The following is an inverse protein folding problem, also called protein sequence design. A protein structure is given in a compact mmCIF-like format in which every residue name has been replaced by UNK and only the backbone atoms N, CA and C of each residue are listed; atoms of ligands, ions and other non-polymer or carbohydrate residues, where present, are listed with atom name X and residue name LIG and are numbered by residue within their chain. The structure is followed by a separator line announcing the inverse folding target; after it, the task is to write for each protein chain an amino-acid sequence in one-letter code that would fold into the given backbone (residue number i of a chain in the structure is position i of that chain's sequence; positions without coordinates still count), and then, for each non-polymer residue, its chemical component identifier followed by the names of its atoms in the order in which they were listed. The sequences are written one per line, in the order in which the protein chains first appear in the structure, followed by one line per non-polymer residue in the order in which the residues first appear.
data_IF_945504708707
#
_entry.id   IF_945504708707
#
_cell.length_a   1.000
_cell.length_b   1.000
_cell.length_c   1.000
_cell.angle_alpha   90.00
_cell.angle_beta   90.00
_cell.angle_gamma   90.00
#
_symmetry.space_group_name_H-M   'P 1'
#
loop_
_entity.id
_entity.type
_entity.pdbx_description
1 polymer ?
#
# COMPACT_ATOMS: atom_id res chain seq x y z
N UNK A 1 16.73 -12.99 1.93
CA UNK A 1 15.44 -11.69 2.23
C UNK A 1 16.31 -10.44 2.07
N UNK A 2 15.54 -9.34 1.62
CA UNK A 2 15.82 -7.89 1.44
C UNK A 2 14.76 -7.13 2.44
N UNK A 3 14.43 -7.07 3.46
CA UNK A 3 14.03 -6.72 4.30
C UNK A 3 14.78 -5.56 4.68
N UNK A 4 14.42 -3.86 4.27
CA UNK A 4 15.03 -2.85 5.24
C UNK A 4 14.14 -2.02 6.20
N UNK A 5 15.24 -2.36 7.11
CA UNK A 5 14.30 -1.36 8.48
C UNK A 5 15.19 0.21 8.03
N UNK A 6 14.19 1.47 8.36
CA UNK A 6 14.62 2.74 8.84
C UNK A 6 14.33 3.21 9.91
N UNK A 7 15.32 4.01 10.65
CA UNK A 7 15.03 4.27 11.96
C UNK A 7 15.84 6.19 12.22
N UNK A 8 14.81 6.75 12.69
CA UNK A 8 14.97 8.51 12.43
C UNK A 8 14.06 8.91 13.69
N UNK A 9 14.55 9.92 14.56
CA UNK A 9 14.28 10.21 15.70
C UNK A 9 12.72 10.33 16.14
N UNK A 10 11.49 10.43 15.31
CA UNK A 10 10.56 9.59 15.05
C UNK A 10 10.27 9.28 14.15
N UNK A 11 10.81 8.31 13.85
CA UNK A 11 10.56 7.31 12.31
C UNK A 11 10.84 5.84 12.89
N UNK A 12 10.32 5.18 12.52
CA UNK A 12 10.47 3.64 12.43
C UNK A 12 9.15 3.50 10.66
N UNK A 13 10.43 2.29 9.96
CA UNK A 13 10.08 2.03 8.77
C UNK A 13 10.34 0.61 8.89
N UNK A 14 9.10 -0.25 8.85
CA UNK A 14 9.86 -1.34 8.40
C UNK A 14 9.60 -2.08 6.64
N UNK A 15 10.25 -2.00 5.81
CA UNK A 15 9.86 -2.41 4.43
C UNK A 15 10.42 -3.55 3.85
N UNK A 16 9.76 -4.40 3.09
CA UNK A 16 10.12 -5.62 2.20
C UNK A 16 10.07 -5.60 0.91
N UNK A 17 11.47 -5.86 -0.01
CA UNK A 17 11.17 -5.80 -1.10
C UNK A 17 10.70 -7.34 -2.02
N UNK A 18 10.81 -7.36 -3.59
CA UNK A 18 10.05 -9.10 -4.07
C UNK A 18 11.54 -9.83 -3.53
N UNK A 19 11.53 -10.66 -3.17
CA UNK A 19 9.87 -11.58 -3.10
C UNK A 19 9.35 -11.61 -1.72
N UNK A 20 8.04 -10.91 -1.77
CA UNK A 20 7.13 -10.97 -0.87
C UNK A 20 7.04 -12.27 0.36
N UNK A 21 7.25 -11.86 1.33
CA UNK A 21 6.61 -13.52 2.94
C UNK A 21 5.33 -13.24 2.94
N UNK A 22 4.68 -14.43 3.85
CA UNK A 22 3.79 -14.14 3.30
C UNK A 22 3.21 -13.02 5.14
N UNK A 23 2.36 -12.58 5.23
CA UNK A 23 1.81 -11.88 6.28
C UNK A 23 2.51 -12.43 7.79
N UNK A 24 2.42 -13.73 7.97
CA UNK A 24 2.81 -14.35 9.25
C UNK A 24 4.35 -14.74 8.95
N UNK A 25 4.77 -14.45 8.01
CA UNK A 25 6.15 -14.12 8.40
C UNK A 25 6.87 -12.72 8.39
N UNK A 26 6.29 -11.64 8.07
CA UNK A 26 6.92 -10.38 7.62
C UNK A 26 6.27 -10.25 9.25
N UNK A 27 4.84 -10.46 9.55
CA UNK A 27 4.73 -9.52 11.39
C UNK A 27 5.26 -9.87 12.30
N UNK A 28 6.22 -10.92 12.39
CA UNK A 28 7.23 -10.67 13.39
C UNK A 28 8.35 -10.19 13.65
N UNK A 29 8.83 -9.92 12.55
CA UNK A 29 9.98 -8.47 11.90
C UNK A 29 9.76 -6.97 12.43
N UNK A 30 7.79 -6.60 11.87
CA UNK A 30 7.55 -5.65 12.55
C UNK A 30 7.11 -5.55 13.80
N UNK A 31 6.72 -6.09 13.94
CA UNK A 31 6.94 -6.45 15.67
C UNK A 31 7.97 -6.40 16.44
N UNK A 32 9.17 -6.96 15.92
CA UNK A 32 10.79 -6.36 16.32
C UNK A 32 11.14 -5.29 16.20
N UNK A 33 10.87 -4.80 15.11
CA UNK A 33 11.63 -3.39 14.87
C UNK A 33 10.59 -2.70 15.85
N UNK A 34 9.31 -2.39 16.27
CA UNK A 34 8.94 -1.57 16.93
C UNK A 34 9.52 -1.47 18.21
N UNK A 35 9.20 -2.84 19.21
CA UNK A 35 9.55 -3.11 20.50
C UNK A 35 11.00 -2.48 20.49
N UNK A 36 12.12 -2.64 19.97
CA UNK A 36 13.09 -2.14 19.78
C UNK A 36 13.15 -0.31 19.77
N UNK A 37 12.33 -0.03 18.57
CA UNK A 37 11.93 1.52 18.73
C UNK A 37 11.52 1.84 19.87
N UNK A 38 10.51 1.64 20.44
CA UNK A 38 10.22 1.59 21.83
C UNK A 38 11.24 1.86 22.74
N UNK A 39 12.18 0.60 22.95
CA UNK A 39 13.17 0.47 24.30
C UNK A 39 13.99 1.69 23.99
N UNK A 40 14.27 2.07 23.28
CA UNK A 40 15.36 2.83 22.54
C UNK A 40 15.16 4.42 22.55
N UNK A 41 14.45 5.14 21.70
CA UNK A 41 13.62 6.25 21.04
C UNK A 41 12.81 6.24 22.70
N UNK A 42 11.69 5.35 23.41
CA UNK A 42 10.99 6.26 24.22
C UNK A 42 9.87 7.21 23.76
N UNK A 43 9.44 6.69 22.59
CA UNK A 43 8.20 7.59 21.84
C UNK A 43 6.91 7.86 23.07
N UNK A 44 6.51 8.70 22.62
CA UNK A 44 5.25 9.07 23.41
C UNK A 44 4.34 9.08 23.33
N UNK A 45 3.45 9.09 22.12
CA UNK A 45 2.46 9.25 21.33
C UNK A 45 3.29 7.99 19.96
N UNK A 46 2.07 8.02 19.02
CA UNK A 46 2.22 7.34 17.72
C UNK A 46 1.46 9.03 16.74
N UNK A 47 2.11 9.84 15.86
CA UNK A 47 1.56 10.53 15.35
C UNK A 47 0.50 9.83 14.03
N UNK A 48 1.37 9.41 13.31
CA UNK A 48 1.19 8.58 12.00
C UNK A 48 1.29 6.70 12.34
N UNK A 49 0.50 5.82 11.67
CA UNK A 49 0.82 4.54 11.70
C UNK A 49 0.21 4.51 10.25
N UNK A 50 0.85 3.40 9.88
CA UNK A 50 0.41 3.18 7.92
C UNK A 50 1.16 1.63 8.05
N UNK A 51 -0.53 1.36 6.99
CA UNK A 51 0.46 -0.44 6.42
C UNK A 51 0.50 -0.14 4.63
N UNK A 52 1.35 -0.25 4.17
CA UNK A 52 1.29 0.05 2.68
C UNK A 52 1.93 -0.91 1.66
N UNK A 53 1.30 -1.17 0.50
CA UNK A 53 1.15 -2.26 -0.47
C UNK A 53 1.31 -1.98 -2.05
N UNK A 54 2.73 -1.68 -2.26
CA UNK A 54 2.94 -1.07 -3.49
C UNK A 54 3.13 -2.49 -4.35
N UNK A 55 2.04 -2.74 -5.49
CA UNK A 55 1.63 -3.88 -6.02
C UNK A 55 2.22 -2.95 -7.39
N UNK A 56 3.26 -4.47 -8.67
CA UNK A 56 3.27 -4.07 -9.89
C UNK A 56 2.60 -5.13 -10.47
N UNK A 57 1.85 -4.70 -11.31
CA UNK A 57 0.98 -5.24 -12.05
C UNK A 57 1.35 -5.21 -13.45
N UNK A 58 1.75 -6.29 -13.92
CA UNK A 58 1.90 -6.40 -15.53
C UNK A 58 1.21 -7.54 -15.98
N UNK A 59 0.67 -6.77 -17.19
CA UNK A 59 -0.39 -7.75 -18.10
C UNK A 59 0.27 -8.13 -19.22
N UNK A 60 0.49 -9.13 -20.07
CA UNK A 60 1.41 -9.53 -21.44
C UNK A 60 -0.25 -9.01 -22.17
N UNK A 61 0.69 -8.00 -23.40
CA UNK A 61 -0.26 -7.90 -24.69
C UNK A 61 0.18 -6.50 -24.21
N UNK A 62 -0.14 -5.38 -25.88
CA UNK A 62 -0.76 -4.28 -25.63
C UNK A 62 -1.42 -4.40 -27.40
N UNK A 63 -2.55 -3.70 -27.18
CA UNK A 63 -3.79 -2.82 -26.36
C UNK A 63 -3.90 -3.80 -25.34
N UNK A 64 -3.89 -3.55 -23.96
CA UNK A 64 -4.72 -4.78 -22.90
C UNK A 64 -6.13 -4.13 -22.96
N UNK A 65 -6.96 -4.66 -22.71
CA UNK A 65 -8.50 -4.76 -22.42
C UNK A 65 -8.67 -4.29 -20.57
N UNK A 66 -8.00 -3.74 -20.13
CA UNK A 66 -8.43 -3.31 -18.46
C UNK A 66 -9.48 -4.46 -17.59
N UNK A 67 -10.64 -3.71 -18.59
CA UNK A 67 -12.12 -4.40 -18.10
C UNK A 67 -11.64 -5.74 -17.58
N UNK A 68 -10.77 -6.39 -18.17
CA UNK A 68 -10.79 -8.22 -17.72
C UNK A 68 -9.88 -8.57 -17.21
N UNK A 69 -9.19 -7.29 -16.45
CA UNK A 69 -8.33 -7.68 -15.26
C UNK A 69 -8.31 -6.64 -14.11
N UNK A 70 -8.79 -5.22 -14.20
CA UNK A 70 -8.86 -4.37 -13.13
C UNK A 70 -10.23 -4.01 -12.70
N UNK A 71 -10.75 -4.50 -12.30
CA UNK A 71 -12.21 -3.32 -11.37
C UNK A 71 -12.02 -2.36 -10.85
N UNK A 72 -10.93 -1.56 -9.98
CA UNK A 72 -10.49 -0.49 -9.88
C UNK A 72 -9.64 0.04 -11.59
N UNK A 73 -10.46 1.26 -12.38
CA UNK A 73 -9.61 1.69 -13.52
C UNK A 73 -10.28 2.74 -14.13
N UNK A 74 -9.37 3.74 -14.81
CA UNK A 74 -10.34 4.74 -15.52
C UNK A 74 -11.44 4.61 -16.72
N UNK A 75 -12.75 5.10 -16.29
CA UNK A 75 -13.60 5.11 -17.17
C UNK A 75 -13.72 6.28 -18.12
N UNK A 76 -13.19 6.58 -19.17
CA UNK A 76 -12.84 7.77 -20.26
C UNK A 76 -14.13 8.36 -21.13
N UNK A 77 -15.10 7.06 -21.01
CA UNK A 77 -15.89 7.70 -22.17
C UNK A 77 -15.46 7.40 -23.54
N UNK A 78 -16.55 7.17 -24.41
CA UNK A 78 -16.72 6.89 -25.62
C UNK A 78 -15.58 8.03 -26.65
N UNK A 79 -16.03 9.21 -25.83
CA UNK A 79 -15.66 10.34 -26.49
C UNK A 79 -14.33 10.89 -26.52
N UNK A 80 -13.24 10.11 -25.60
CA UNK A 80 -11.77 10.42 -25.39
C UNK A 80 -11.12 9.06 -26.19
N UNK A 81 -10.29 9.43 -26.81
CA UNK A 81 -9.44 8.72 -27.96
C UNK A 81 -9.16 7.25 -27.23
N UNK A 82 -9.40 6.01 -27.54
CA UNK A 82 -9.24 5.45 -26.30
C UNK A 82 -7.82 4.32 -26.98
N UNK A 83 -6.34 5.34 -26.90
CA UNK A 83 -5.20 4.58 -26.23
C UNK A 83 -5.05 5.28 -25.41
N UNK A 84 -4.85 4.44 -24.05
CA UNK A 84 -4.49 4.17 -22.91
C UNK A 84 -3.07 4.83 -23.00
N UNK A 85 -3.09 6.18 -22.89
CA UNK A 85 -1.91 6.86 -22.23
C UNK A 85 -1.19 6.65 -21.09
N UNK A 86 -0.55 7.86 -20.69
CA UNK A 86 -0.50 7.35 -19.09
C UNK A 86 -1.17 8.30 -18.45
N UNK A 87 -1.86 7.41 -17.35
CA UNK A 87 -2.93 8.11 -16.00
C UNK A 87 -2.80 7.70 -14.70
N UNK A 88 -3.17 8.65 -14.16
CA UNK A 88 -2.93 8.58 -12.64
C UNK A 88 -4.94 8.45 -12.53
N UNK A 89 -4.82 6.87 -11.50
CA UNK A 89 -6.78 7.23 -10.72
C UNK A 89 -6.41 7.08 -9.21
N UNK A 90 -6.89 7.83 -8.33
CA UNK A 90 -7.01 7.71 -7.12
C UNK A 90 -8.39 7.82 -6.32
N UNK A 91 -8.49 6.81 -5.51
CA UNK A 91 -9.38 7.52 -4.12
C UNK A 91 -9.37 7.04 -3.15
N UNK A 92 -9.77 8.04 -2.05
CA UNK A 92 -9.83 7.48 -0.92
C UNK A 92 -11.42 7.38 0.34
N UNK A 93 -10.97 6.25 0.95
CA UNK A 93 -12.30 5.86 1.39
C UNK A 93 -11.97 5.97 3.12
N UNK A 94 -12.35 6.61 3.78
CA UNK A 94 -12.28 6.44 5.27
C UNK A 94 -13.07 5.17 5.56
N UNK A 95 -12.24 4.63 6.88
CA UNK A 95 -13.04 3.45 7.35
C UNK A 95 -12.75 2.99 8.85
N UNK A 96 -13.15 2.57 10.02
CA UNK A 96 -13.59 2.68 11.28
C UNK A 96 -13.95 4.01 11.44
N UNK A 97 -14.90 3.65 11.34
CA UNK A 97 -15.75 5.09 11.61
C UNK A 97 -15.47 6.39 11.85
N UNK A 98 -13.79 6.71 10.46
CA UNK A 98 -13.61 7.86 9.98
C UNK A 98 -12.25 7.90 10.75
N UNK A 99 -11.46 6.71 11.68
CA UNK A 99 -10.46 6.87 12.43
C UNK A 99 -9.01 6.65 11.44
N UNK A 100 -9.31 5.70 10.28
CA UNK A 100 -8.43 5.37 9.55
C UNK A 100 -9.19 5.84 7.82
N UNK A 101 -7.88 6.13 7.64
CA UNK A 101 -8.26 6.25 5.91
C UNK A 101 -7.49 4.94 4.89
N UNK A 102 -8.22 4.42 3.75
CA UNK A 102 -7.55 3.90 2.79
C UNK A 102 -7.09 4.82 1.51
N UNK A 103 -6.22 5.10 1.20
CA UNK A 103 -6.07 5.54 0.17
C UNK A 103 -5.35 4.28 -0.90
N UNK A 104 -5.75 4.82 -2.04
CA UNK A 104 -6.09 3.64 -3.45
C UNK A 104 -5.42 4.17 -4.29
N UNK A 105 -4.06 4.21 -4.76
CA UNK A 105 -3.98 4.89 -6.24
C UNK A 105 -3.73 4.15 -7.48
N UNK A 106 -3.87 3.65 -8.67
CA UNK A 106 -3.48 3.17 -9.67
C UNK A 106 -3.02 4.15 -11.19
N UNK A 107 -2.10 3.95 -11.58
CA UNK A 107 -0.81 4.64 -12.46
C UNK A 107 -0.17 4.06 -13.32
N UNK A 108 -0.70 4.36 -14.35
CA UNK A 108 0.01 3.80 -15.57
C UNK A 108 1.66 4.04 -15.34
N UNK A 109 2.52 2.73 -15.55
CA UNK A 109 3.96 3.23 -15.49
C UNK A 109 4.17 2.61 -16.38
N UNK A 110 5.83 2.83 -17.27
CA UNK A 110 6.69 2.55 -17.85
C UNK A 110 6.82 1.10 -18.44
N UNK A 111 6.81 0.37 -19.19
CA UNK A 111 6.98 -1.18 -19.45
C UNK A 111 8.54 -1.29 -19.48
N UNK A 112 8.83 -1.91 -18.83
CA UNK A 112 10.41 -2.36 -18.77
C UNK A 112 10.76 -3.73 -20.03
N UNK A 113 9.82 -4.40 -20.40
CA UNK A 113 10.04 -4.82 -21.24
C UNK A 113 8.41 -4.44 -22.84
N UNK A 114 8.88 -4.86 -24.06
CA UNK A 114 8.10 -4.27 -25.26
C UNK A 114 6.75 -5.54 -24.86
N UNK A 115 5.20 -4.97 -25.42
CA UNK A 115 4.40 -5.66 -25.16
C UNK A 115 3.86 -5.86 -24.04
N UNK A 116 4.15 -5.18 -22.82
CA UNK A 116 3.31 -5.40 -21.37
C UNK A 116 3.15 -4.51 -21.50
N UNK A 117 1.59 -4.37 -20.85
CA UNK A 117 0.91 -3.09 -19.70
C UNK A 117 1.91 -3.54 -18.60
N UNK A 118 2.85 -2.55 -17.75
CA UNK A 118 2.69 -2.13 -16.73
C UNK A 118 1.58 -0.98 -15.77
N UNK A 119 1.04 -1.21 -14.52
CA UNK A 119 0.86 -0.31 -13.73
C UNK A 119 1.30 -0.64 -12.07
N UNK A 120 1.09 0.10 -11.49
CA UNK A 120 1.44 0.48 -9.91
C UNK A 120 -0.01 0.75 -9.63
N UNK A 121 -0.18 0.04 -8.63
CA UNK A 121 -1.39 -0.46 -7.44
C UNK A 121 -0.89 0.13 -6.12
N UNK A 122 -1.50 1.31 -5.89
CA UNK A 122 -1.03 1.21 -4.00
C UNK A 122 -1.76 1.76 -3.26
N UNK A 123 -1.62 0.98 -2.25
CA UNK A 123 -2.91 1.06 -1.21
C UNK A 123 -2.10 1.37 0.33
N UNK A 124 -2.42 2.38 0.56
CA UNK A 124 -2.04 2.69 1.82
C UNK A 124 -3.39 3.11 3.00
N UNK A 125 -3.09 2.35 3.51
CA UNK A 125 -3.78 2.08 5.21
C UNK A 125 -2.98 3.00 6.13
N UNK A 126 -4.00 3.97 6.57
CA UNK A 126 -3.47 4.86 7.86
C UNK A 126 -4.29 5.85 8.88
N UNK A 127 -4.04 6.14 9.63
CA UNK A 127 -4.44 7.05 10.55
C UNK A 127 -5.08 8.60 9.49
N UNK A 128 -6.68 8.61 9.65
CA UNK A 128 -7.08 9.71 9.25
C UNK A 128 -6.83 11.37 9.67
N UNK A 129 -6.40 10.70 11.11
CA UNK A 129 -6.15 12.10 12.03
C UNK A 129 -5.38 11.38 13.24
N UNK A 130 -4.31 12.45 13.53
CA UNK A 130 -3.04 11.92 13.78
C UNK A 130 -3.32 11.59 15.47
N UNK A 131 -2.63 11.06 15.94
CA UNK A 131 -2.67 10.65 17.42
C UNK A 131 -3.22 9.51 17.89
N UNK A 132 -4.57 8.96 17.35
CA UNK A 132 -5.86 8.22 17.09
C UNK A 132 -5.33 7.10 17.60
N UNK A 133 -4.05 6.65 17.84
CA UNK A 133 -3.56 5.36 18.47
C UNK A 133 -2.49 5.58 18.86
N UNK A 134 -2.94 4.48 20.36
CA UNK A 134 -1.14 4.67 21.41
C UNK A 134 -0.53 3.53 21.17
N UNK A 135 0.48 3.72 21.85
CA UNK A 135 1.45 2.82 21.89
C UNK A 135 1.17 0.89 21.71
N UNK A 136 0.95 1.21 22.50
CA UNK A 136 0.03 -0.17 23.25
C UNK A 136 -1.17 -1.15 22.00
N UNK A 137 -1.59 -0.37 21.24
CA UNK A 137 -2.64 -0.45 20.56
C UNK A 137 -1.94 -0.90 18.73
N UNK A 138 -0.73 -0.29 18.97
CA UNK A 138 0.06 0.01 17.62
C UNK A 138 -0.25 -1.41 16.73
N UNK A 139 0.23 -2.40 17.27
CA UNK A 139 0.21 -3.91 16.69
C UNK A 139 -1.24 -4.12 16.37
N UNK A 140 -2.16 -4.28 17.68
CA UNK A 140 -3.13 -4.71 17.12
C UNK A 140 -4.06 -3.79 15.96
N UNK A 141 -3.54 -2.73 15.79
CA UNK A 141 -4.19 -1.22 14.37
C UNK A 141 -3.43 -2.30 13.19
N UNK A 142 -1.96 -2.23 13.33
CA UNK A 142 -1.19 -3.38 12.40
C UNK A 142 -2.17 -4.61 11.92
N UNK A 143 -2.57 -5.28 12.72
CA UNK A 143 -3.31 -6.86 12.48
C UNK A 143 -4.85 -6.58 11.85
N UNK A 144 -5.55 -5.40 12.29
CA UNK A 144 -6.89 -5.24 11.82
C UNK A 144 -6.69 -4.33 10.54
N UNK A 145 -5.90 -3.50 10.06
CA UNK A 145 -5.74 -2.86 8.78
C UNK A 145 -6.29 -4.02 7.69
N UNK A 146 -6.72 -2.80 6.67
CA UNK A 146 -7.49 -3.99 5.63
C UNK A 146 -6.07 -4.78 4.78
N UNK A 147 -6.82 -5.59 4.63
CA UNK A 147 -6.31 -6.58 3.41
C UNK A 147 -6.68 -6.48 2.18
N UNK A 148 -6.11 -6.66 0.91
CA UNK A 148 -6.46 -6.80 0.15
C UNK A 148 -6.51 -8.03 -0.41
N UNK A 149 -8.34 -8.97 -0.74
CA UNK A 149 -8.13 -10.18 -0.64
C UNK A 149 -7.53 -10.19 -2.21
N UNK A 150 -6.62 -11.55 -2.01
CA UNK A 150 -6.63 -12.30 -3.59
C UNK A 150 -7.61 -12.96 -4.36
N UNK A 151 -7.98 -11.91 -5.13
CA UNK A 151 -8.89 -12.71 -5.75
C UNK A 151 -9.19 -11.92 -7.08
N UNK A 152 -9.12 -10.40 -7.25
CA UNK A 152 -9.36 -8.86 -8.08
C UNK A 152 -9.22 -7.76 -7.53
N UNK A 153 -7.87 -7.57 -8.49
CA UNK A 153 -7.99 -5.77 -8.11
C UNK A 153 -9.02 -5.16 -9.23
#
# INVERSE_FOLDING_TARGET
MSALVQVGPHLLAVNHLKPYPTWQEFLPLIRKGFDAYCSVAHPKNIQRIGLRYVNCIEIPGEPVVLDEYLTFRPHVGAALLQNDGPFILGIQVPFEHGRDMLQLELTRAAAERPAVFTAILDLDCSLAKPGQVSLDSAFEWVQIAPRPHRGRF
#
